data_IF_794159631575
#
_entry.id   IF_794159631575
#
_cell.length_a   1.000
_cell.length_b   1.000
_cell.length_c   1.000
_cell.angle_alpha   90.00
_cell.angle_beta   90.00
_cell.angle_gamma   90.00
#
_symmetry.space_group_name_H-M   'P 1'
#
loop_
_entity.id
_entity.type
_entity.pdbx_description
1 polymer ?
#
# COMPACT_ATOMS: atom_id res chain seq x y z
N UNK A 1 126.83 22.39 41.53
CA UNK A 1 126.35 21.16 42.53
C UNK A 1 125.07 22.37 42.90
N UNK A 2 124.88 23.38 43.88
CA UNK A 2 123.77 23.78 44.34
C UNK A 2 122.97 24.03 42.55
N UNK A 3 123.22 24.65 42.06
CA UNK A 3 122.63 25.48 41.03
C UNK A 3 122.20 24.40 39.60
N UNK A 4 122.91 23.02 39.81
CA UNK A 4 122.50 22.01 38.92
C UNK A 4 121.51 21.22 39.78
N UNK A 5 121.44 21.02 41.51
CA UNK A 5 120.26 20.47 42.08
C UNK A 5 119.07 21.55 41.83
N UNK A 6 119.31 22.73 41.73
CA UNK A 6 118.33 23.54 41.59
C UNK A 6 117.27 23.51 39.81
N UNK A 7 118.60 23.45 39.17
CA UNK A 7 118.27 23.29 37.37
C UNK A 7 117.30 21.80 37.59
N UNK A 8 117.72 20.52 37.91
CA UNK A 8 117.24 19.20 38.31
C UNK A 8 115.53 19.52 38.50
N UNK A 9 115.75 20.40 39.81
CA UNK A 9 114.55 20.35 40.17
C UNK A 9 113.57 21.28 39.43
N UNK A 10 113.89 22.06 39.06
CA UNK A 10 112.65 22.68 38.00
C UNK A 10 112.72 22.11 37.00
N UNK A 11 113.30 21.55 35.96
CA UNK A 11 113.12 20.47 34.97
C UNK A 11 112.11 19.60 35.50
N UNK A 12 112.37 18.79 36.87
CA UNK A 12 111.35 17.52 36.98
C UNK A 12 110.12 17.91 37.22
N UNK A 13 109.81 19.41 37.41
CA UNK A 13 108.67 20.21 37.78
C UNK A 13 107.89 20.25 36.53
N UNK A 14 108.60 21.13 35.49
CA UNK A 14 107.84 21.22 33.88
C UNK A 14 107.69 19.55 33.44
N UNK A 15 108.38 18.50 33.59
CA UNK A 15 107.77 17.42 33.29
C UNK A 15 107.00 16.95 33.88
N UNK A 16 106.85 16.85 35.29
CA UNK A 16 105.81 16.44 35.82
C UNK A 16 104.20 17.37 35.71
N UNK A 17 104.49 18.59 35.20
CA UNK A 17 103.45 19.66 34.69
C UNK A 17 102.98 18.96 32.89
N UNK A 18 103.74 18.72 32.52
CA UNK A 18 103.99 18.20 31.10
C UNK A 18 103.52 16.41 31.29
N UNK A 19 103.38 16.22 32.31
CA UNK A 19 102.97 14.83 32.64
C UNK A 19 101.18 14.88 32.65
N UNK A 20 100.91 16.10 33.47
CA UNK A 20 99.43 16.18 33.95
C UNK A 20 98.48 16.60 32.60
N UNK A 21 99.21 17.35 32.38
CA UNK A 21 98.83 18.18 30.93
C UNK A 21 98.62 16.99 29.47
N UNK A 22 99.49 15.86 29.46
CA UNK A 22 99.52 14.57 28.38
C UNK A 22 98.15 13.89 29.15
N UNK A 23 97.80 13.65 30.33
CA UNK A 23 97.31 12.78 31.02
C UNK A 23 95.57 13.46 30.65
N UNK A 24 95.68 15.08 30.89
CA UNK A 24 94.34 15.84 30.70
C UNK A 24 94.01 15.16 29.27
N UNK A 25 94.81 15.53 28.33
CA UNK A 25 94.79 15.44 27.06
C UNK A 25 94.52 14.54 26.72
N UNK A 26 94.45 13.24 27.47
CA UNK A 26 94.29 11.56 27.00
C UNK A 26 92.64 11.50 27.43
N UNK A 27 92.59 12.01 28.62
CA UNK A 27 91.63 11.63 29.45
C UNK A 27 90.36 12.52 28.51
N UNK A 28 90.35 14.18 27.71
CA UNK A 28 89.64 14.67 27.01
C UNK A 28 89.35 13.73 25.55
N UNK A 29 90.45 13.31 24.64
CA UNK A 29 90.48 12.69 23.86
C UNK A 29 89.45 10.84 24.04
N UNK A 30 89.84 9.97 25.40
CA UNK A 30 89.36 8.89 25.57
C UNK A 30 87.36 9.79 25.75
N UNK A 31 87.21 10.97 26.10
CA UNK A 31 85.72 11.31 26.42
C UNK A 31 85.09 11.46 25.21
N UNK A 32 86.02 12.22 23.99
CA UNK A 32 85.43 12.50 22.43
C UNK A 32 85.29 11.24 21.99
N UNK A 33 86.23 10.68 22.26
CA UNK A 33 85.94 8.94 21.07
C UNK A 33 84.70 8.55 21.73
N UNK A 34 84.54 8.58 23.39
CA UNK A 34 83.18 8.07 23.64
C UNK A 34 81.87 8.78 23.07
N UNK A 35 82.03 10.18 23.41
CA UNK A 35 81.03 10.70 22.83
C UNK A 35 80.16 10.64 21.10
N UNK A 36 81.68 10.06 20.73
CA UNK A 36 81.64 9.83 18.87
C UNK A 36 81.02 8.38 18.69
N UNK A 37 81.02 7.72 19.48
CA UNK A 37 80.71 6.40 19.57
C UNK A 37 79.53 6.64 19.89
N UNK A 38 78.79 7.09 20.93
CA UNK A 38 77.34 7.30 21.80
C UNK A 38 76.43 8.20 19.88
N UNK A 39 77.19 8.88 19.34
CA UNK A 39 76.82 9.88 18.25
C UNK A 39 76.18 8.57 17.12
N UNK A 40 77.52 7.74 17.21
CA UNK A 40 77.57 6.87 15.86
C UNK A 40 76.23 5.71 16.15
N UNK A 41 75.94 5.76 17.47
CA UNK A 41 75.01 4.67 17.93
C UNK A 41 73.72 5.12 17.46
N UNK A 42 73.68 6.49 18.07
CA UNK A 42 72.15 7.30 18.02
C UNK A 42 71.88 7.36 16.17
N UNK A 43 72.97 7.66 15.77
CA UNK A 43 72.99 7.95 14.28
C UNK A 43 72.51 6.39 13.54
N UNK A 44 72.92 5.15 14.05
CA UNK A 44 72.27 4.14 13.30
C UNK A 44 71.01 3.81 13.76
N UNK A 45 70.34 4.10 14.97
CA UNK A 45 69.47 3.92 15.42
C UNK A 45 68.30 4.66 15.22
N UNK A 46 68.65 6.03 14.54
CA UNK A 46 67.74 7.08 14.40
C UNK A 46 67.52 6.26 12.63
N UNK A 47 68.58 6.21 11.94
CA UNK A 47 68.42 5.72 10.75
C UNK A 47 67.19 3.99 10.76
N UNK A 48 67.60 3.51 11.29
CA UNK A 48 66.84 2.20 11.53
C UNK A 48 64.82 2.60 11.89
N UNK A 49 65.37 3.40 12.53
CA UNK A 49 63.68 3.99 13.42
C UNK A 49 62.97 4.63 12.07
N UNK A 50 63.52 5.15 11.35
CA UNK A 50 63.10 5.93 10.13
C UNK A 50 62.74 5.15 9.07
N UNK A 51 63.51 3.77 8.50
CA UNK A 51 63.53 3.12 8.08
C UNK A 51 61.81 2.12 8.38
N UNK A 52 61.88 1.94 9.66
CA UNK A 52 60.78 1.07 9.97
C UNK A 52 59.16 2.21 9.84
N UNK A 53 59.44 3.28 10.42
CA UNK A 53 58.87 4.29 10.24
C UNK A 53 57.85 4.36 8.71
N UNK A 54 58.73 4.70 7.78
CA UNK A 54 58.87 4.60 6.61
C UNK A 54 58.24 3.76 5.28
N UNK A 55 58.30 2.44 6.06
CA UNK A 55 57.98 0.99 5.51
C UNK A 55 56.38 0.95 6.11
N UNK A 56 56.11 1.11 7.42
CA UNK A 56 54.86 1.69 7.91
C UNK A 56 54.19 2.45 7.33
N UNK A 57 54.49 3.35 7.37
CA UNK A 57 53.77 4.38 6.53
C UNK A 57 53.15 4.20 4.96
N UNK A 58 54.37 3.48 4.33
CA UNK A 58 53.97 2.74 2.58
C UNK A 58 53.08 1.89 3.06
N UNK A 59 53.24 0.91 3.86
CA UNK A 59 51.94 -0.33 4.22
C UNK A 59 50.99 0.23 4.10
N UNK A 60 50.61 1.47 4.90
CA UNK A 60 49.11 1.92 5.51
C UNK A 60 48.72 2.64 4.29
N UNK A 61 49.49 3.56 2.99
CA UNK A 61 49.21 3.91 1.99
C UNK A 61 49.04 2.93 1.08
N UNK A 62 49.80 1.63 1.18
CA UNK A 62 49.25 0.62 -0.01
C UNK A 62 47.73 0.23 0.20
N UNK A 63 47.58 -0.19 1.78
CA UNK A 63 46.25 -0.46 2.36
C UNK A 63 45.11 0.25 2.32
N UNK A 64 45.17 1.26 2.35
CA UNK A 64 44.23 2.82 1.48
C UNK A 64 44.23 2.76 -0.31
N UNK A 65 45.35 2.54 -0.64
CA UNK A 65 44.67 2.53 -2.07
C UNK A 65 44.37 1.18 -2.19
N UNK A 66 44.65 0.21 -1.97
CA UNK A 66 43.68 -1.14 -1.85
C UNK A 66 42.16 -0.68 -1.52
N UNK A 67 42.17 -0.55 -0.36
CA UNK A 67 40.48 -0.02 0.16
C UNK A 67 39.87 0.81 -1.14
N UNK A 68 40.75 1.73 -1.70
CA UNK A 68 39.85 2.66 -2.46
C UNK A 68 39.57 2.21 -4.19
N UNK A 69 40.50 1.30 -4.49
CA UNK A 69 40.08 0.27 -5.55
C UNK A 69 39.31 -0.60 -5.28
N UNK A 70 39.38 -1.31 -4.20
CA UNK A 70 37.84 -1.97 -3.97
C UNK A 70 36.38 -1.31 -3.60
N UNK A 71 36.37 -0.09 -3.06
CA UNK A 71 35.28 0.61 -3.13
C UNK A 71 34.96 1.00 -4.21
N UNK A 72 35.50 1.27 -5.19
CA UNK A 72 35.66 1.88 -6.60
C UNK A 72 34.60 0.85 -7.90
N UNK A 73 35.36 -0.54 -7.26
CA UNK A 73 34.73 -1.30 -8.28
C UNK A 73 33.64 -1.81 -7.29
N UNK A 74 33.21 -1.95 -6.43
CA UNK A 74 32.14 -2.26 -5.78
C UNK A 74 30.80 -1.06 -6.00
N UNK A 75 31.19 -0.19 -6.05
CA UNK A 75 30.16 1.13 -7.14
C UNK A 75 30.15 0.52 -8.44
N UNK A 76 31.26 0.28 -9.15
CA UNK A 76 30.40 -0.16 -10.68
C UNK A 76 29.89 -1.07 -10.63
N UNK A 77 29.82 -2.40 -9.92
CA UNK A 77 29.07 -3.44 -9.81
C UNK A 77 27.79 -2.89 -9.20
N UNK A 78 27.69 -1.90 -8.82
CA UNK A 78 26.40 -1.89 -8.17
C UNK A 78 26.09 -1.06 -9.47
N UNK A 79 26.77 0.26 -9.96
CA UNK A 79 25.83 1.04 -11.44
C UNK A 79 25.30 -0.34 -12.20
N UNK A 80 25.84 -1.26 -12.34
CA UNK A 80 25.96 -2.06 -13.28
C UNK A 80 24.64 -3.42 -12.92
N UNK A 81 24.47 -3.83 -11.63
CA UNK A 81 23.40 -4.01 -11.02
C UNK A 81 21.89 -3.55 -11.30
N UNK A 82 21.97 -1.94 -11.30
CA UNK A 82 20.87 -0.54 -11.16
C UNK A 82 20.64 -0.55 -12.44
N UNK A 83 22.02 -0.82 -13.65
CA UNK A 83 21.05 -0.62 -14.53
C UNK A 83 20.55 -2.15 -15.36
N UNK A 84 20.70 -3.08 -15.07
CA UNK A 84 20.07 -4.56 -15.23
C UNK A 84 18.63 -3.90 -14.57
N UNK A 85 18.65 -3.49 -13.34
CA UNK A 85 16.72 -3.64 -13.08
C UNK A 85 16.31 -2.41 -13.70
N UNK A 86 16.79 -1.32 -13.47
CA UNK A 86 16.16 -0.16 -14.66
C UNK A 86 15.77 -0.93 -16.25
N UNK A 87 16.51 -1.49 -16.58
CA UNK A 87 16.33 -2.31 -18.02
C UNK A 87 15.05 -3.53 -18.02
N UNK A 88 14.74 -4.09 -16.40
CA UNK A 88 14.38 -4.89 -16.55
C UNK A 88 12.56 -4.20 -16.25
N UNK A 89 12.91 -3.19 -15.33
CA UNK A 89 11.80 -2.43 -14.92
C UNK A 89 11.33 -1.83 -16.34
N UNK A 90 11.73 -0.72 -17.17
CA UNK A 90 11.39 -0.65 -18.54
C UNK A 90 11.04 -1.87 -19.14
N UNK A 91 11.21 -2.55 -19.18
CA UNK A 91 10.77 -3.82 -20.06
C UNK A 91 9.77 -4.56 -19.73
N UNK A 92 9.22 -4.43 -18.22
CA UNK A 92 7.78 -4.92 -17.57
C UNK A 92 7.17 -3.32 -17.88
N UNK A 93 7.44 -2.34 -18.08
CA UNK A 93 6.46 -1.47 -18.50
C UNK A 93 6.06 -1.04 -19.83
N UNK A 94 7.06 -1.63 -20.84
CA UNK A 94 6.68 -1.74 -21.78
C UNK A 94 5.77 -3.20 -22.30
N UNK A 95 5.87 -4.32 -21.34
CA UNK A 95 4.68 -5.25 -21.48
C UNK A 95 3.24 -4.44 -20.73
N UNK A 96 3.56 -3.81 -19.96
CA UNK A 96 1.82 -3.01 -19.77
C UNK A 96 1.39 -2.61 -20.51
N UNK A 97 1.98 -1.30 -20.89
CA UNK A 97 1.85 -0.29 -22.02
C UNK A 97 1.14 -0.90 -23.15
N UNK A 98 1.58 -2.34 -24.17
CA UNK A 98 1.29 -3.18 -24.71
C UNK A 98 0.29 -4.16 -24.53
N UNK A 99 -0.13 -4.12 -23.45
CA UNK A 99 -1.06 -4.97 -22.89
C UNK A 99 -2.78 -4.19 -22.55
N UNK A 100 -2.20 -3.13 -22.19
CA UNK A 100 -3.31 -1.69 -22.10
C UNK A 100 -3.85 -1.31 -23.29
N UNK A 101 -2.74 -1.60 -24.40
CA UNK A 101 -3.54 -0.66 -25.50
C UNK A 101 -4.21 -2.37 -26.00
N UNK A 102 -4.00 -3.56 -26.33
CA UNK A 102 -4.45 -4.44 -26.37
C UNK A 102 -5.62 -4.80 -25.74
N UNK A 103 -6.23 -4.62 -24.57
CA UNK A 103 -6.95 -4.31 -23.79
C UNK A 103 -8.46 -3.11 -24.27
N UNK A 104 -7.63 -2.01 -24.70
CA UNK A 104 -8.73 -0.85 -25.18
C UNK A 104 -9.29 -1.29 -26.23
N UNK A 105 -8.60 -2.17 -27.36
CA UNK A 105 -8.99 -2.45 -28.70
C UNK A 105 -9.96 -3.72 -28.59
N UNK A 106 -9.60 -4.43 -27.44
CA UNK A 106 -10.88 -5.59 -27.52
C UNK A 106 -11.87 -4.77 -26.60
N UNK A 107 -11.84 -3.96 -25.89
CA UNK A 107 -13.07 -3.20 -25.38
C UNK A 107 -13.84 -2.30 -26.53
N UNK A 108 -12.91 -1.55 -27.27
CA UNK A 108 -13.38 -0.86 -28.60
C UNK A 108 -14.59 -1.91 -29.68
N UNK A 109 -13.90 -3.12 -29.74
CA UNK A 109 -14.53 -4.52 -30.44
C UNK A 109 -15.96 -4.64 -29.53
N UNK A 110 -15.97 -4.83 -27.90
CA UNK A 110 -16.93 -5.31 -28.13
C UNK A 110 -18.12 -4.36 -27.46
N UNK A 111 -17.73 -3.26 -27.79
CA UNK A 111 -18.91 -1.38 -27.40
C UNK A 111 -19.22 -1.71 -28.96
N UNK A 112 -18.68 -2.26 -29.61
CA UNK A 112 -19.42 -2.23 -31.31
C UNK A 112 -20.23 -3.09 -31.59
N UNK A 113 -19.62 -4.72 -31.03
CA UNK A 113 -20.99 -5.61 -30.72
C UNK A 113 -22.32 -5.48 -30.38
N UNK A 114 -21.79 -5.02 -29.36
CA UNK A 114 -22.83 -4.11 -27.95
C UNK A 114 -23.95 -3.21 -28.90
N UNK A 115 -23.56 -2.29 -29.41
CA UNK A 115 -23.95 -1.44 -29.97
C UNK A 115 -25.01 -2.11 -31.22
N UNK A 116 -24.48 -3.33 -31.93
CA UNK A 116 -24.89 -3.66 -33.35
C UNK A 116 -26.22 -4.78 -32.54
N UNK A 117 -25.90 -5.54 -31.61
CA UNK A 117 -26.66 -6.25 -31.04
C UNK A 117 -27.86 -5.11 -30.26
N UNK A 118 -27.41 -4.08 -29.58
CA UNK A 118 -28.54 -3.35 -29.26
C UNK A 118 -29.56 -2.98 -30.29
N UNK A 119 -29.20 -2.46 -31.40
CA UNK A 119 -29.78 -2.30 -33.05
C UNK A 119 -30.70 -3.57 -33.29
N UNK A 120 -30.30 -4.99 -33.29
CA UNK A 120 -30.94 -5.90 -34.08
C UNK A 120 -31.98 -5.97 -32.39
N UNK A 121 -31.90 -5.52 -31.18
CA UNK A 121 -33.05 -6.08 -30.47
C UNK A 121 -34.26 -5.02 -30.83
N UNK A 122 -33.77 -3.52 -30.97
CA UNK A 122 -34.52 -2.82 -31.43
C UNK A 122 -35.78 -3.16 -32.58
N UNK A 123 -34.95 -3.40 -33.54
CA UNK A 123 -35.57 -3.96 -34.89
C UNK A 123 -36.52 -4.86 -34.33
N UNK A 124 -36.13 -5.99 -33.81
CA UNK A 124 -37.01 -6.97 -33.44
C UNK A 124 -38.39 -6.55 -32.56
N UNK A 125 -37.48 -5.95 -31.42
CA UNK A 125 -39.22 -5.27 -30.60
C UNK A 125 -39.92 -4.63 -31.54
N UNK A 126 -39.22 -4.01 -32.74
CA UNK A 126 -40.70 -3.22 -33.58
C UNK A 126 -41.11 -3.95 -34.32
N UNK A 127 -40.63 -5.29 -34.93
CA UNK A 127 -41.27 -6.65 -35.35
C UNK A 127 -42.34 -6.90 -34.69
N UNK A 128 -42.06 -7.35 -33.53
CA UNK A 128 -42.81 -7.91 -32.60
C UNK A 128 -44.23 -7.43 -32.25
N UNK A 129 -43.93 -5.67 -32.01
CA UNK A 129 -44.76 -4.72 -31.35
C UNK A 129 -46.13 -4.91 -32.85
N UNK A 130 -45.32 -4.80 -34.18
CA UNK A 130 -46.19 -5.01 -35.24
C UNK A 130 -47.05 -6.13 -35.27
N UNK A 131 -46.39 -7.38 -34.96
CA UNK A 131 -46.88 -8.53 -35.36
C UNK A 131 -48.08 -8.86 -34.05
N UNK A 132 -48.10 -8.41 -32.78
CA UNK A 132 -49.12 -8.16 -31.86
C UNK A 132 -49.99 -7.12 -32.07
N UNK A 133 -50.03 -6.24 -32.75
CA UNK A 133 -50.82 -5.53 -33.05
C UNK A 133 -51.71 -5.73 -34.34
N UNK A 134 -51.24 -6.73 -35.50
CA UNK A 134 -51.61 -8.06 -36.22
C UNK A 134 -52.80 -8.53 -35.38
N UNK A 135 -52.38 -9.49 -34.50
CA UNK A 135 -52.67 -10.28 -33.66
C UNK A 135 -54.19 -9.82 -33.10
N UNK A 136 -53.79 -8.81 -32.74
CA UNK A 136 -55.02 -8.10 -31.53
C UNK A 136 -56.20 -7.56 -32.71
N UNK A 137 -55.62 -7.15 -33.68
CA UNK A 137 -56.32 -6.59 -35.19
C UNK A 137 -57.46 -7.95 -35.60
N UNK A 138 -57.20 -8.93 -36.10
CA UNK A 138 -57.38 -10.31 -36.13
C UNK A 138 -58.60 -10.94 -34.65
N UNK A 139 -57.90 -10.89 -33.63
CA UNK A 139 -59.07 -11.07 -32.67
C UNK A 139 -59.89 -10.54 -32.58
N UNK A 140 -59.73 -9.08 -32.75
CA UNK A 140 -61.38 -8.49 -32.90
C UNK A 140 -61.75 -8.56 -33.94
N UNK A 141 -61.59 -8.73 -35.33
CA UNK A 141 -62.44 -9.25 -36.26
C UNK A 141 -62.78 -10.71 -35.86
N UNK A 142 -61.96 -11.80 -35.88
CA UNK A 142 -62.94 -12.88 -34.98
C UNK A 142 -63.81 -13.06 -33.89
N UNK A 143 -63.78 -12.23 -33.42
CA UNK A 143 -64.89 -11.55 -32.09
C UNK A 143 -65.73 -11.12 -33.05
N UNK A 144 -65.68 -10.37 -33.95
CA UNK A 144 -67.22 -9.12 -34.52
C UNK A 144 -67.86 -10.05 -35.60
N UNK A 145 -66.89 -11.28 -35.87
CA UNK A 145 -67.57 -12.82 -36.27
C UNK A 145 -68.52 -13.58 -36.13
N UNK A 146 -67.51 -13.76 -34.65
CA UNK A 146 -69.03 -15.02 -33.75
C UNK A 146 -69.77 -13.78 -33.26
N UNK A 147 -70.08 -12.37 -32.93
CA UNK A 147 -71.40 -12.11 -32.80
C UNK A 147 -72.49 -11.79 -34.08
N UNK A 148 -71.65 -11.46 -35.27
CA UNK A 148 -72.33 -12.14 -36.97
C UNK A 148 -73.17 -13.04 -36.97
N UNK A 149 -72.39 -14.04 -36.50
CA UNK A 149 -72.71 -15.32 -36.81
C UNK A 149 -74.41 -15.91 -35.64
N UNK A 150 -74.16 -15.44 -34.14
CA UNK A 150 -74.65 -15.55 -33.55
C UNK A 150 -76.02 -14.71 -33.44
N UNK A 151 -76.16 -13.25 -34.85
CA UNK A 151 -77.06 -12.70 -34.52
C UNK A 151 -78.11 -12.93 -35.99
N UNK A 152 -77.28 -13.69 -36.60
CA UNK A 152 -77.95 -14.42 -37.89
C UNK A 152 -79.04 -15.49 -37.45
N UNK A 153 -80.20 -15.35 -36.57
CA UNK A 153 -80.61 -16.49 -36.81
C UNK A 153 -81.08 -17.24 -38.01
N UNK A 154 -80.34 -18.63 -38.16
CA UNK A 154 -80.86 -19.11 -39.09
C UNK A 154 -81.96 -19.95 -38.82
N UNK A 155 -83.27 -20.59 -38.86
CA UNK A 155 -84.31 -21.80 -38.49
C UNK A 155 -83.51 -22.81 -39.24
N UNK A 156 -84.06 -23.48 -37.84
CA UNK A 156 -84.21 -25.09 -37.81
C UNK A 156 -84.28 -25.83 -39.77
N UNK A 157 -82.77 -26.13 -39.96
CA UNK A 157 -83.09 -27.95 -39.74
C UNK A 157 -81.96 -28.47 -39.21
N UNK A 158 -82.51 -30.27 -38.92
CA UNK A 158 -81.62 -31.39 -38.41
C UNK A 158 -81.22 -31.90 -39.46
N UNK A 159 -79.94 -32.13 -39.58
CA UNK A 159 -79.49 -33.60 -40.00
C UNK A 159 -78.20 -33.88 -39.44
N UNK A 160 -77.87 -35.02 -38.90
CA UNK A 160 -77.11 -36.17 -38.23
C UNK A 160 -75.72 -36.33 -39.38
N UNK A 161 -75.18 -36.23 -38.94
CA UNK A 161 -74.20 -37.55 -39.72
C UNK A 161 -72.37 -37.49 -38.88
N UNK A 162 -72.90 -38.78 -38.04
CA UNK A 162 -71.47 -39.08 -36.82
C UNK A 162 -70.25 -38.98 -37.83
N UNK A 163 -69.19 -38.50 -36.92
CA UNK A 163 -67.57 -39.63 -37.24
C UNK A 163 -67.18 -39.13 -35.79
N UNK A 164 -66.06 -40.57 -35.64
CA UNK A 164 -65.53 -40.43 -34.31
C UNK A 164 -64.25 -40.00 -34.38
N UNK A 165 -63.78 -39.85 -33.29
CA UNK A 165 -62.20 -39.77 -33.17
C UNK A 165 -62.13 -39.07 -31.40
N UNK A 166 -61.58 -39.71 -30.84
CA UNK A 166 -61.38 -38.99 -29.31
C UNK A 166 -60.15 -37.87 -28.79
N UNK A 167 -60.84 -37.70 -27.64
CA UNK A 167 -60.20 -36.53 -26.25
C UNK A 167 -58.63 -36.92 -26.49
N UNK A 168 -58.49 -35.23 -26.58
CA UNK A 168 -57.18 -35.29 -26.05
C UNK A 168 -57.10 -33.93 -24.42
N UNK A 169 -57.36 -34.08 -23.61
CA UNK A 169 -57.40 -33.03 -22.48
C UNK A 169 -55.85 -31.91 -22.44
N UNK A 170 -55.74 -31.04 -23.09
CA UNK A 170 -54.92 -30.32 -22.35
C UNK A 170 -55.53 -28.80 -21.67
N UNK A 171 -55.38 -28.80 -20.43
CA UNK A 171 -55.90 -28.07 -19.31
C UNK A 171 -54.70 -26.75 -19.53
N UNK A 172 -55.69 -25.95 -20.04
CA UNK A 172 -55.02 -24.47 -19.75
C UNK A 172 -54.70 -24.23 -18.26
N UNK A 173 -53.62 -24.26 -17.50
CA UNK A 173 -53.09 -23.82 -16.02
C UNK A 173 -53.06 -22.10 -16.10
N UNK A 174 -54.20 -21.59 -15.55
CA UNK A 174 -54.15 -20.04 -15.11
C UNK A 174 -52.88 -19.93 -14.13
N UNK A 175 -51.91 -19.43 -14.84
CA UNK A 175 -50.72 -19.09 -13.40
C UNK A 175 -51.43 -17.63 -12.58
N UNK A 176 -51.80 -17.72 -11.45
CA UNK A 176 -51.83 -16.11 -11.05
C UNK A 176 -50.73 -16.17 -10.53
N UNK A 177 -50.20 -14.63 -10.60
CA UNK A 177 -48.45 -13.96 -10.30
C UNK A 177 -49.15 -13.78 -8.94
N UNK A 178 -48.29 -13.95 -7.91
CA UNK A 178 -48.51 -13.79 -6.07
C UNK A 178 -47.40 -12.95 -6.54
N UNK A 179 -47.87 -11.66 -6.20
CA UNK A 179 -47.26 -10.02 -5.80
C UNK A 179 -46.06 -11.03 -4.51
N UNK A 180 -44.44 -10.31 -4.56
CA UNK A 180 -44.10 -11.08 -3.54
C UNK A 180 -43.52 -9.12 -2.70
N UNK A 181 -43.87 -9.17 -1.63
CA UNK A 181 -43.20 -8.31 -0.90
C UNK A 181 -42.55 -8.82 0.51
N UNK A 182 -41.37 -8.36 0.18
CA UNK A 182 -40.39 -8.49 1.46
C UNK A 182 -39.02 -7.63 1.44
N UNK A 183 -39.58 -6.77 2.71
CA UNK A 183 -38.52 -6.38 3.84
C UNK A 183 -38.97 -6.98 4.85
N UNK A 184 -37.91 -7.33 5.05
CA UNK A 184 -37.22 -8.04 6.62
C UNK A 184 -35.50 -7.59 6.74
N UNK A 185 -35.43 -6.49 7.38
CA UNK A 185 -33.71 -6.72 7.69
C UNK A 185 -33.61 -7.54 8.91
N UNK A 186 -32.54 -8.51 8.89
CA UNK A 186 -32.69 -9.79 9.91
C UNK A 186 -30.49 -9.27 10.16
N UNK A 187 -29.97 -8.53 10.76
CA UNK A 187 -29.05 -8.78 11.45
C UNK A 187 -28.70 -10.04 12.26
N UNK A 188 -27.87 -10.81 12.06
CA UNK A 188 -27.23 -11.47 13.42
C UNK A 188 -27.90 -12.78 14.36
N UNK A 189 -26.91 -13.62 13.48
CA UNK A 189 -26.78 -14.93 14.59
C UNK A 189 -27.39 -15.83 14.45
N UNK A 190 -28.02 -17.08 14.29
CA UNK A 190 -29.30 -17.60 14.71
C UNK A 190 -28.87 -19.38 13.61
N UNK A 191 -27.84 -19.47 13.95
CA UNK A 191 -27.46 -21.28 13.67
C UNK A 191 -27.71 -22.46 14.10
N UNK A 192 -28.35 -22.03 15.65
CA UNK A 192 -29.15 -23.31 16.13
C UNK A 192 -30.81 -22.98 16.37
N UNK A 193 -31.07 -21.61 16.07
CA UNK A 193 -32.50 -21.24 16.17
C UNK A 193 -33.49 -21.71 15.17
N UNK A 194 -32.83 -21.27 14.22
CA UNK A 194 -33.50 -22.14 12.80
C UNK A 194 -33.94 -23.78 12.97
N UNK A 195 -33.41 -24.41 13.07
CA UNK A 195 -33.64 -25.89 13.54
C UNK A 195 -34.75 -25.87 14.11
N UNK A 196 -34.99 -25.48 14.92
CA UNK A 196 -35.94 -25.48 16.49
C UNK A 196 -37.24 -24.41 15.95
N UNK A 197 -37.33 -23.52 15.17
CA UNK A 197 -37.74 -22.80 14.39
C UNK A 197 -38.99 -23.59 13.14
N UNK A 198 -37.96 -24.27 12.70
CA UNK A 198 -38.30 -24.87 11.52
C UNK A 198 -39.34 -26.71 12.50
N UNK A 199 -38.51 -26.86 13.00
CA UNK A 199 -39.19 -28.20 13.85
C UNK A 199 -40.54 -27.76 14.25
N UNK A 200 -40.73 -26.50 14.97
CA UNK A 200 -41.57 -26.25 15.61
C UNK A 200 -43.13 -26.05 14.96
N UNK A 201 -42.30 -25.05 13.13
CA UNK A 201 -43.67 -25.11 12.23
C UNK A 201 -44.25 -26.21 11.74
N UNK A 202 -43.75 -27.45 12.02
CA UNK A 202 -44.04 -28.56 11.47
C UNK A 202 -44.68 -29.93 12.40
N UNK A 203 -44.67 -29.70 13.92
CA UNK A 203 -44.99 -30.50 14.95
C UNK A 203 -46.48 -29.45 14.85
N UNK A 204 -47.43 -29.92 14.57
CA UNK A 204 -48.99 -30.25 14.93
C UNK A 204 -49.83 -31.38 14.87
N UNK A 205 -50.64 -31.57 15.89
CA UNK A 205 -50.31 -32.78 16.68
C UNK A 205 -51.32 -33.94 15.70
N UNK A 206 -51.14 -35.37 15.22
CA UNK A 206 -51.95 -36.68 15.04
C UNK A 206 -50.71 -36.99 13.61
N UNK A 207 -50.68 -38.50 13.69
CA UNK A 207 -50.35 -39.09 12.78
C UNK A 207 -48.85 -40.05 12.99
N UNK A 208 -48.53 -40.62 13.47
CA UNK A 208 -47.42 -41.52 13.96
C UNK A 208 -46.73 -42.42 12.78
N UNK A 209 -47.55 -42.07 11.61
CA UNK A 209 -46.86 -43.05 10.20
C UNK A 209 -46.21 -42.04 9.23
N UNK A 210 -46.65 -40.72 9.33
CA UNK A 210 -46.22 -39.38 8.49
C UNK A 210 -45.12 -38.64 9.09
N UNK A 211 -44.12 -39.17 10.24
CA UNK A 211 -43.51 -38.61 11.35
C UNK A 211 -42.13 -38.29 10.12
N UNK A 212 -41.88 -39.77 9.89
CA UNK A 212 -40.61 -41.01 9.19
C UNK A 212 -40.49 -39.67 8.00
N UNK A 213 -41.46 -39.08 7.23
CA UNK A 213 -41.19 -38.21 5.91
C UNK A 213 -40.96 -36.44 5.89
N UNK A 214 -41.75 -36.55 7.28
CA UNK A 214 -41.54 -35.22 7.59
C UNK A 214 -40.01 -34.43 8.06
N UNK A 215 -39.45 -35.40 9.07
CA UNK A 215 -38.23 -35.49 9.50
C UNK A 215 -36.86 -35.93 8.16
N UNK A 216 -37.43 -36.23 7.12
CA UNK A 216 -36.38 -36.11 5.60
C UNK A 216 -36.74 -35.15 5.28
N UNK A 217 -38.48 -34.30 4.80
CA UNK A 217 -38.11 -32.88 4.53
C UNK A 217 -37.34 -32.33 5.55
N UNK A 218 -37.52 -32.00 6.61
CA UNK A 218 -36.42 -30.81 7.25
C UNK A 218 -35.18 -31.04 7.44
N UNK A 219 -34.51 -32.62 7.19
CA UNK A 219 -33.56 -32.96 7.10
C UNK A 219 -32.78 -32.30 5.76
N UNK A 220 -33.85 -32.25 4.84
CA UNK A 220 -33.27 -31.57 3.38
C UNK A 220 -33.33 -30.31 3.50
N UNK A 221 -34.01 -29.62 4.18
CA UNK A 221 -34.94 -28.41 4.14
C UNK A 221 -33.37 -27.68 5.07
N UNK A 222 -32.86 -28.60 6.47
CA UNK A 222 -31.93 -27.95 7.05
C UNK A 222 -30.47 -28.05 6.59
N UNK A 223 -30.08 -29.38 5.32
CA UNK A 223 -29.30 -29.33 4.53
C UNK A 223 -29.17 -27.98 3.43
N UNK A 224 -29.95 -27.69 2.81
CA UNK A 224 -30.16 -26.82 1.81
C UNK A 224 -30.03 -25.25 2.57
N UNK A 225 -30.58 -25.43 3.72
CA UNK A 225 -30.27 -23.45 4.78
C UNK A 225 -28.82 -23.64 4.63
N UNK A 226 -28.01 -24.75 5.26
CA UNK A 226 -26.44 -24.99 5.51
C UNK A 226 -25.90 -24.39 4.45
N UNK A 227 -25.97 -25.44 3.18
CA UNK A 227 -25.14 -25.02 2.10
C UNK A 227 -25.66 -23.11 1.98
N UNK A 228 -26.80 -22.56 1.65
CA UNK A 228 -26.85 -21.32 1.27
C UNK A 228 -25.74 -20.64 2.14
N UNK A 229 -26.10 -20.92 3.69
CA UNK A 229 -25.24 -20.13 4.46
C UNK A 229 -23.54 -20.04 4.29
N UNK A 230 -23.39 -21.51 3.27
CA UNK A 230 -22.05 -21.56 3.84
C UNK A 230 -21.68 -21.37 2.38
N UNK A 231 -22.61 -21.10 1.00
CA UNK A 231 -21.83 -20.06 -0.02
C UNK A 231 -21.93 -18.19 0.64
N UNK A 232 -22.41 -17.51 1.54
CA UNK A 232 -22.79 -16.53 1.65
C UNK A 232 -21.16 -16.10 2.65
N UNK A 233 -21.02 -16.82 3.30
CA UNK A 233 -19.93 -17.36 4.09
C UNK A 233 -18.50 -16.88 3.55
N UNK A 234 -18.80 -17.95 2.56
CA UNK A 234 -17.57 -17.97 1.54
C UNK A 234 -17.52 -16.64 0.91
N UNK A 235 -18.58 -16.11 0.58
CA UNK A 235 -19.08 -14.48 -0.49
C UNK A 235 -18.28 -13.54 0.55
N UNK A 236 -18.58 -13.57 1.69
CA UNK A 236 -18.52 -12.57 2.83
C UNK A 236 -16.95 -12.49 3.13
N UNK A 237 -16.24 -13.98 3.25
CA UNK A 237 -14.78 -13.83 2.96
C UNK A 237 -14.11 -13.43 2.25
N UNK A 238 -14.56 -13.69 1.06
CA UNK A 238 -13.92 -13.43 -0.48
C UNK A 238 -13.85 -11.76 -0.63
N UNK A 239 -15.18 -11.16 -0.38
CA UNK A 239 -14.92 -9.59 -0.20
C UNK A 239 -13.99 -8.89 0.59
N UNK A 240 -14.25 -9.73 1.96
CA UNK A 240 -13.45 -9.09 3.10
C UNK A 240 -11.81 -9.09 3.15
N UNK A 241 -11.47 -10.18 2.23
CA UNK A 241 -10.16 -10.24 1.69
C UNK A 241 -9.65 -9.19 0.25
N UNK A 242 -10.49 -9.13 -0.38
CA UNK A 242 -10.48 -7.91 -1.80
C UNK A 242 -10.71 -6.94 -0.90
N UNK A 243 -11.38 -6.19 0.17
CA UNK A 243 -11.53 -5.06 1.10
C UNK A 243 -9.84 -5.00 1.70
N UNK A 244 -9.48 -5.86 2.04
CA UNK A 244 -8.29 -6.25 2.96
C UNK A 244 -6.92 -5.79 1.90
N UNK A 245 -7.09 -6.30 0.66
CA UNK A 245 -6.30 -6.29 -0.64
C UNK A 245 -5.93 -5.10 -1.36
N UNK A 246 -7.18 -4.24 -1.08
CA UNK A 246 -7.31 -2.57 -1.57
C UNK A 246 -6.65 -1.94 -0.74
N UNK A 247 -7.06 -2.20 0.48
CA UNK A 247 -6.12 -1.56 1.55
C UNK A 247 -4.90 -1.43 1.41
N UNK A 248 -4.20 -2.79 0.92
CA UNK A 248 -3.36 -2.57 0.99
C UNK A 248 -2.71 -2.07 -0.31
N UNK A 249 -3.34 -2.19 -1.57
CA UNK A 249 -3.11 -1.68 -2.19
C UNK A 249 -2.63 -0.30 -2.68
N UNK A 250 -3.68 0.12 -1.67
CA UNK A 250 -4.07 1.76 -1.69
C UNK A 250 -3.10 2.41 -0.84
N UNK A 251 -2.91 1.63 0.43
CA UNK A 251 -1.40 2.12 1.16
C UNK A 251 -0.08 1.50 0.51
N UNK A 252 0.15 1.50 -0.78
CA UNK A 252 1.31 0.90 -1.33
C UNK A 252 1.09 2.08 -2.70
N UNK A 253 -0.08 2.80 -2.96
CA UNK A 253 -0.08 3.73 -4.12
C UNK A 253 -0.35 5.16 -3.33
N UNK A 254 -0.91 5.34 -1.92
CA UNK A 254 -0.32 6.65 -1.55
C UNK A 254 1.20 6.59 -0.93
N UNK A 255 2.49 5.76 -1.64
CA UNK A 255 3.73 5.99 -1.45
C UNK A 255 4.04 7.19 -2.49
N UNK A 256 3.34 7.87 -2.48
CA UNK A 256 4.03 9.63 -2.54
C UNK A 256 4.48 9.90 -0.70
N UNK A 257 5.04 9.20 -0.18
CA UNK A 257 5.39 10.04 0.85
C UNK A 257 6.51 10.32 0.72
N UNK A 258 6.46 12.28 0.92
CA UNK A 258 7.46 12.66 0.96
C UNK A 258 8.77 12.40 1.63
N UNK A 259 9.78 12.39 0.83
CA UNK A 259 11.46 11.85 1.23
C UNK A 259 11.56 12.70 2.46
N UNK A 260 11.14 13.52 2.66
CA UNK A 260 11.19 14.50 4.31
C UNK A 260 10.74 13.47 4.96
N UNK A 261 9.10 13.03 4.77
CA UNK A 261 8.48 11.94 5.72
C UNK A 261 9.00 10.90 6.32
N UNK A 262 9.45 10.07 5.08
CA UNK A 262 10.40 8.78 5.04
C UNK A 262 11.56 9.33 6.08
N UNK A 263 12.36 10.16 6.26
CA UNK A 263 13.61 10.62 6.64
C UNK A 263 12.87 10.91 7.89
N UNK A 264 11.73 11.54 8.17
CA UNK A 264 11.50 11.97 9.91
C UNK A 264 10.93 10.54 10.34
N UNK A 265 10.23 9.41 9.44
CA UNK A 265 9.89 8.51 10.24
C UNK A 265 11.16 7.72 11.05
N UNK A 266 12.53 7.77 9.90
CA UNK A 266 13.33 7.15 9.90
C UNK A 266 14.34 7.93 11.38
N UNK A 267 14.36 9.00 11.32
CA UNK A 267 14.93 9.81 12.37
C UNK A 267 14.20 9.24 13.75
N UNK A 268 12.79 9.05 13.76
CA UNK A 268 11.68 8.95 15.06
C UNK A 268 12.33 7.39 15.10
N UNK A 269 12.35 6.72 13.93
CA UNK A 269 12.72 4.89 14.51
C UNK A 269 14.04 4.51 14.92
N UNK A 270 15.25 5.81 14.41
CA UNK A 270 16.77 6.14 14.48
C UNK A 270 16.91 6.11 16.29
N UNK A 271 16.20 6.95 16.34
CA UNK A 271 15.91 7.72 17.97
C UNK A 271 15.28 6.94 19.42
N UNK A 272 14.29 5.88 18.73
CA UNK A 272 13.89 5.00 19.62
C UNK A 272 15.14 4.12 19.83
N UNK A 273 15.66 3.37 18.93
CA UNK A 273 16.50 2.64 18.52
C UNK A 273 17.86 2.45 19.56
N UNK A 274 18.07 4.11 19.38
CA UNK A 274 19.30 4.46 20.46
C UNK A 274 18.73 4.58 21.85
N UNK A 275 17.64 5.11 22.43
CA UNK A 275 16.98 4.95 23.55
C UNK A 275 16.72 3.85 24.26
N UNK A 276 16.22 2.86 23.23
CA UNK A 276 16.38 1.38 23.59
C UNK A 276 17.43 0.35 24.25
N UNK A 277 18.79 0.75 23.04
CA UNK A 277 20.14 0.38 23.37
C UNK A 277 20.28 1.01 24.63
N UNK A 278 20.37 1.97 24.93
CA UNK A 278 20.69 2.93 26.28
C UNK A 278 20.25 2.14 27.29
N UNK A 279 19.08 1.65 27.31
CA UNK A 279 17.79 0.85 28.09
C UNK A 279 18.40 -0.57 28.38
N UNK A 280 19.58 -0.76 28.55
CA UNK A 280 20.22 -1.80 29.07
C UNK A 280 19.46 -2.00 30.45
N UNK A 281 19.31 -3.19 30.94
CA UNK A 281 18.36 -3.82 32.08
C UNK A 281 19.65 -3.53 33.67
N UNK A 282 20.06 -2.33 33.88
CA UNK A 282 20.54 -1.98 35.43
C UNK A 282 19.33 -2.10 36.11
N UNK A 283 19.00 -2.29 37.08
CA UNK A 283 17.58 -2.08 37.69
C UNK A 283 17.56 -0.87 38.60
N UNK A 284 16.54 -0.62 38.50
CA UNK A 284 16.20 1.02 39.67
C UNK A 284 15.51 2.07 38.40
N UNK A 285 14.25 1.55 37.97
CA UNK A 285 13.64 3.23 37.28
C UNK A 285 12.80 3.31 38.11
N UNK A 286 12.57 3.44 39.91
CA UNK A 286 11.73 3.92 40.84
C UNK A 286 12.35 5.87 41.31
N UNK A 287 13.77 6.02 41.16
CA UNK A 287 14.54 7.09 41.90
C UNK A 287 13.90 7.84 40.96
N UNK A 288 14.30 8.17 39.64
CA UNK A 288 14.50 8.87 38.47
C UNK A 288 13.17 9.80 38.16
N UNK A 289 12.06 9.41 39.02
CA UNK A 289 10.63 10.22 38.49
C UNK A 289 10.91 11.40 39.27
N UNK A 290 11.23 11.32 40.46
CA UNK A 290 11.38 12.46 41.51
C UNK A 290 12.08 13.40 41.38
N UNK A 291 13.05 13.98 40.63
CA UNK A 291 14.23 14.87 40.08
C UNK A 291 13.43 15.77 38.89
N UNK A 292 12.11 15.01 38.53
CA UNK A 292 11.59 16.19 37.16
C UNK A 292 10.78 17.29 37.88
N UNK A 293 10.25 16.60 39.12
CA UNK A 293 9.37 18.30 39.93
C UNK A 293 9.95 19.19 40.31
N UNK A 294 11.60 19.38 40.69
CA UNK A 294 12.07 20.34 40.85
C UNK A 294 12.51 21.68 39.91
N UNK A 295 12.30 21.58 38.70
CA UNK A 295 13.55 22.22 38.07
C UNK A 295 12.51 23.38 37.95
N UNK A 296 12.94 24.52 38.49
CA UNK A 296 12.70 26.14 38.69
C UNK A 296 13.55 26.84 37.84
N UNK A 297 13.98 26.68 37.39
CA UNK A 297 15.54 27.37 35.87
C UNK A 297 15.47 27.28 34.49
N UNK A 298 14.40 26.69 33.65
CA UNK A 298 14.30 26.92 32.11
C UNK A 298 15.48 27.18 31.48
N UNK A 299 16.57 28.12 31.44
CA UNK A 299 17.78 28.72 31.86
C UNK A 299 18.60 27.85 30.92
N UNK A 300 19.07 26.63 31.79
CA UNK A 300 20.01 25.99 31.66
C UNK A 300 19.53 23.86 31.22
N UNK A 301 19.58 23.99 30.26
CA UNK A 301 19.26 22.77 29.65
C UNK A 301 20.89 21.61 29.56
N UNK A 302 20.75 21.35 30.51
CA UNK A 302 22.01 20.54 30.36
C UNK A 302 21.74 18.82 29.39
N UNK A 303 22.66 18.43 28.75
CA UNK A 303 22.62 17.31 27.65
C UNK A 303 21.81 15.99 28.40
N UNK A 304 21.93 15.80 29.81
CA UNK A 304 20.93 14.88 30.08
C UNK A 304 19.72 14.89 30.06
N UNK A 305 18.99 16.43 30.34
CA UNK A 305 17.60 16.59 30.10
C UNK A 305 17.05 16.78 28.86
N UNK A 306 17.86 17.28 27.70
CA UNK A 306 17.44 17.13 26.50
C UNK A 306 17.37 15.57 25.81
N UNK A 307 18.24 14.72 26.21
CA UNK A 307 17.84 13.20 26.30
C UNK A 307 16.26 12.55 27.07
N UNK A 308 16.55 13.02 27.73
CA UNK A 308 15.35 12.58 28.59
C UNK A 308 13.99 13.18 27.86
N UNK A 309 13.88 14.73 27.54
CA UNK A 309 12.65 15.21 27.04
C UNK A 309 12.49 14.32 25.62
N UNK A 310 13.68 14.22 25.23
CA UNK A 310 13.87 13.38 23.65
C UNK A 310 13.43 12.07 23.46
N UNK A 311 13.39 11.22 24.68
CA UNK A 311 13.17 9.79 25.41
C UNK A 311 11.06 10.01 25.32
N UNK A 312 10.91 11.25 26.42
CA UNK A 312 9.73 11.39 26.69
C UNK A 312 8.59 11.82 25.55
N UNK A 313 9.50 12.48 24.41
CA UNK A 313 9.00 12.85 23.14
C UNK A 313 8.60 11.81 22.30
N UNK A 314 9.35 10.81 22.32
CA UNK A 314 9.54 9.74 21.30
C UNK A 314 8.69 8.09 21.79
N UNK A 315 8.71 8.43 23.31
CA UNK A 315 7.77 7.82 24.12
C UNK A 315 6.07 7.90 23.59
N UNK A 316 5.91 8.90 23.43
CA UNK A 316 4.26 9.47 23.62
C UNK A 316 3.95 9.40 22.41
N UNK A 317 3.44 8.09 21.64
CA UNK A 317 2.80 8.66 20.37
C UNK A 317 1.91 9.56 20.55
N UNK A 318 0.91 9.94 21.26
CA UNK A 318 -0.23 11.15 20.90
C UNK A 318 0.74 12.43 20.49
N UNK A 319 1.90 12.83 20.99
CA UNK A 319 2.83 13.73 20.83
C UNK A 319 3.47 13.54 19.21
N UNK A 320 4.31 12.27 18.86
CA UNK A 320 4.50 11.69 17.88
C UNK A 320 3.38 12.35 16.49
N UNK A 321 2.27 11.84 16.71
CA UNK A 321 1.07 11.49 16.25
C UNK A 321 1.03 13.59 15.66
N UNK A 322 0.85 13.63 16.47
CA UNK A 322 0.39 15.61 16.27
C UNK A 322 1.13 16.47 15.84
N UNK A 323 2.70 15.90 16.32
CA UNK A 323 4.11 16.76 15.03
C UNK A 323 4.00 16.24 13.69
N UNK A 324 3.56 14.88 13.95
CA UNK A 324 3.85 14.53 11.90
C UNK A 324 2.32 15.14 11.55
N UNK A 325 1.17 15.25 12.11
CA UNK A 325 0.07 15.84 11.36
C UNK A 325 0.55 17.65 11.57
N UNK A 326 1.29 17.71 12.08
CA UNK A 326 1.61 19.58 12.10
C UNK A 326 2.79 19.82 10.77
N UNK A 327 3.65 18.72 10.70
CA UNK A 327 4.64 18.67 9.65
C UNK A 327 4.03 18.30 8.15
N UNK A 328 3.29 17.48 8.12
CA UNK A 328 2.72 16.84 7.15
C UNK A 328 1.40 17.38 7.16
N UNK A 329 0.69 18.55 6.42
CA UNK A 329 -0.61 18.71 6.78
C UNK A 329 -1.21 18.23 5.63
N UNK A 330 -0.65 18.11 4.81
CA UNK A 330 -1.34 17.95 3.28
C UNK A 330 -1.51 16.34 3.35
N UNK A 331 -0.85 15.70 3.64
CA UNK A 331 -1.13 14.28 3.72
C UNK A 331 -2.08 13.75 4.53
N UNK A 332 -2.22 14.19 5.80
CA UNK A 332 -3.37 14.17 7.24
C UNK A 332 -4.40 14.36 5.93
N UNK A 333 -4.73 15.45 5.07
CA UNK A 333 -5.82 16.12 4.83
C UNK A 333 -5.97 15.08 3.55
N UNK A 334 -4.98 14.49 2.84
CA UNK A 334 -5.26 13.53 2.06
C UNK A 334 -6.23 12.28 2.22
N UNK A 335 -5.08 11.62 3.17
CA UNK A 335 -6.01 10.53 3.93
C UNK A 335 -7.13 10.82 4.22
N UNK A 336 -7.57 12.34 4.73
CA UNK A 336 -9.19 11.99 5.42
C UNK A 336 -9.76 12.45 4.00
N UNK A 337 -9.46 13.04 2.98
CA UNK A 337 -10.14 13.98 1.68
C UNK A 337 -10.79 11.76 1.08
N UNK A 338 -9.49 10.79 0.98
CA UNK A 338 -9.50 9.58 0.40
C UNK A 338 -10.57 8.67 1.26
N UNK A 339 -10.37 8.89 2.74
CA UNK A 339 -11.35 8.29 3.68
C UNK A 339 -13.09 8.85 3.44
N UNK A 340 -12.81 10.05 3.51
CA UNK A 340 -14.43 10.47 3.15
C UNK A 340 -14.56 11.08 1.54
N UNK A 341 -14.12 9.99 0.33
CA UNK A 341 -14.28 10.11 -1.03
C UNK A 341 -14.97 8.30 -1.01
N UNK A 342 -13.84 7.58 0.10
CA UNK A 342 -14.32 6.43 -0.25
C UNK A 342 -15.79 6.34 0.81
N UNK A 343 -16.34 6.92 1.73
CA UNK A 343 -17.80 7.01 2.72
C UNK A 343 -18.79 7.61 1.76
N UNK A 344 -18.16 8.93 0.62
CA UNK A 344 -19.26 9.39 -0.29
C UNK A 344 -19.43 7.70 -1.46
N UNK A 345 -18.35 7.92 -2.03
CA UNK A 345 -18.50 6.09 -3.00
C UNK A 345 -19.69 5.52 -2.17
N UNK A 346 -19.23 5.11 -1.00
CA UNK A 346 -20.18 3.53 -0.33
C UNK A 346 -21.51 4.78 -0.67
N UNK A 347 -21.90 5.70 -0.36
CA UNK A 347 -22.99 6.51 -0.08
C UNK A 347 -23.60 6.75 -1.37
N UNK A 348 -22.67 6.76 -2.34
CA UNK A 348 -23.19 6.81 -3.65
C UNK A 348 -23.82 5.33 -4.63
N UNK A 349 -22.81 4.19 -4.10
CA UNK A 349 -23.54 2.91 -4.46
C UNK A 349 -24.95 2.70 -3.75
N UNK A 350 -24.76 3.08 -2.44
CA UNK A 350 -26.03 2.92 -1.24
C UNK A 350 -27.35 3.24 -2.15
N UNK A 351 -27.33 4.93 -2.90
CA UNK A 351 -27.97 5.76 -3.27
C UNK A 351 -28.68 5.16 -4.59
N UNK A 352 -27.34 4.54 -5.31
CA UNK A 352 -27.43 3.98 -6.97
C UNK A 352 -28.58 2.21 -6.41
N UNK A 353 -28.63 2.05 -5.31
CA UNK A 353 -29.46 0.31 -5.23
C UNK A 353 -31.18 1.13 -4.89
N UNK A 354 -31.06 2.25 -4.55
CA UNK A 354 -32.34 3.00 -4.02
C UNK A 354 -33.16 3.59 -4.79
N UNK A 355 -32.70 3.71 -6.25
CA UNK A 355 -33.24 4.51 -7.60
C UNK A 355 -34.49 3.64 -8.22
N UNK A 356 -34.40 2.53 -8.15
CA UNK A 356 -35.35 1.55 -9.09
C UNK A 356 -36.96 1.87 -8.47
N UNK A 357 -37.17 1.95 -7.33
CA UNK A 357 -38.96 2.12 -6.39
C UNK A 357 -39.37 3.39 -6.57
N UNK A 358 -39.43 4.32 -7.62
CA UNK A 358 -40.55 5.18 -7.03
C UNK A 358 -41.15 5.80 -8.33
N UNK A 359 -42.54 5.76 -8.63
CA UNK A 359 -43.03 7.03 -9.33
C UNK A 359 -43.21 6.91 -10.54
N UNK A 360 -44.48 6.19 -11.04
CA UNK A 360 -45.14 6.89 -12.31
C UNK A 360 -46.16 7.82 -11.46
N UNK A 361 -45.73 9.24 -12.53
CA UNK A 361 -46.76 10.05 -12.14
C UNK A 361 -46.66 11.31 -14.05
N UNK A 362 -47.31 11.48 -14.38
CA UNK A 362 -47.71 12.38 -15.16
C UNK A 362 -47.30 13.46 -15.07
N UNK A 363 -46.60 14.68 -15.72
CA UNK A 363 -46.92 16.06 -15.98
C UNK A 363 -46.36 16.43 -17.27
N UNK A 364 -46.98 16.41 -18.09
CA UNK A 364 -46.30 17.59 -19.40
C UNK A 364 -45.40 18.86 -18.96
N UNK A 365 -44.77 19.44 -19.20
CA UNK A 365 -44.50 20.67 -19.40
C UNK A 365 -43.21 20.95 -20.13
N UNK A 366 -43.14 21.80 -21.09
CA UNK A 366 -41.92 22.16 -22.36
C UNK A 366 -40.51 22.51 -21.26
N UNK A 367 -39.33 21.51 -22.07
CA UNK A 367 -38.10 22.02 -21.06
C UNK A 367 -37.29 22.36 -22.32
N UNK A 368 -36.82 23.54 -22.80
CA UNK A 368 -35.19 23.51 -23.12
C UNK A 368 -34.11 22.69 -23.02
N UNK A 369 -33.56 21.99 -24.02
CA UNK A 369 -32.74 21.15 -23.96
C UNK A 369 -31.83 21.89 -24.26
N UNK A 370 -30.72 22.15 -22.49
CA UNK A 370 -29.32 22.55 -22.15
C UNK A 370 -28.73 21.17 -22.27
N UNK A 371 -27.45 20.82 -23.08
CA UNK A 371 -27.27 19.61 -23.43
C UNK A 371 -26.13 19.28 -21.91
N UNK A 372 -26.11 18.55 -21.54
CA UNK A 372 -25.42 18.30 -20.61
C UNK A 372 -23.99 18.03 -21.09
N UNK A 373 -23.32 18.61 -20.88
CA UNK A 373 -21.46 18.31 -21.25
C UNK A 373 -21.28 17.42 -20.47
N UNK A 374 -20.66 16.33 -21.55
CA UNK A 374 -20.30 14.99 -21.22
C UNK A 374 -18.80 15.21 -20.41
N UNK A 375 -18.64 14.03 -19.29
CA UNK A 375 -17.54 14.28 -18.41
C UNK A 375 -16.30 13.98 -18.86
N UNK A 376 -15.66 13.61 -20.23
CA UNK A 376 -15.14 13.89 -21.07
C UNK A 376 -14.41 15.39 -21.40
N UNK A 377 -15.14 16.28 -21.37
CA UNK A 377 -14.37 17.60 -20.95
C UNK A 377 -13.80 17.97 -20.01
N UNK A 378 -14.22 17.80 -18.72
CA UNK A 378 -13.68 18.40 -17.38
C UNK A 378 -12.49 17.39 -17.34
N UNK A 379 -12.07 16.32 -17.76
CA UNK A 379 -10.50 15.46 -17.74
C UNK A 379 -9.33 16.17 -18.50
N UNK A 380 -10.14 16.80 -19.69
CA UNK A 380 -9.30 17.62 -21.11
C UNK A 380 -8.64 18.60 -20.34
N UNK A 381 -9.60 19.42 -19.58
CA UNK A 381 -8.98 21.19 -18.77
C UNK A 381 -8.10 20.68 -17.74
N UNK A 382 -8.12 19.52 -17.23
CA UNK A 382 -7.37 19.63 -15.71
C UNK A 382 -5.98 19.02 -16.16
N UNK A 383 -6.26 18.16 -17.27
CA UNK A 383 -4.51 18.36 -17.59
C UNK A 383 -3.53 18.64 -19.01
N UNK A 384 -4.69 19.92 -19.33
CA UNK A 384 -3.88 20.98 -20.31
C UNK A 384 -3.41 22.72 -19.12
N UNK A 385 -3.94 22.18 -17.66
CA UNK A 385 -3.81 23.52 -16.98
C UNK A 385 -2.48 22.44 -16.00
N UNK A 386 -2.47 21.30 -15.81
CA UNK A 386 -1.34 20.86 -15.81
C UNK A 386 -0.22 20.47 -16.04
N UNK A 387 -0.54 20.73 -17.65
CA UNK A 387 1.19 20.79 -18.46
C UNK A 387 1.36 21.67 -18.53
N UNK A 388 0.83 22.84 -18.59
CA UNK A 388 1.04 24.46 -18.73
C UNK A 388 2.02 24.90 -17.37
N UNK A 389 1.85 24.71 -16.14
CA UNK A 389 2.19 24.40 -14.94
C UNK A 389 3.62 24.23 -15.11
N UNK A 390 4.27 22.59 -15.89
CA UNK A 390 5.04 22.15 -15.97
C UNK A 390 6.32 22.81 -17.16
N UNK A 391 5.61 23.09 -18.00
CA UNK A 391 5.99 24.13 -19.16
C UNK A 391 7.04 25.61 -18.44
N UNK A 392 6.00 26.08 -17.84
CA UNK A 392 6.14 27.22 -17.16
C UNK A 392 7.54 27.40 -16.16
N UNK A 393 7.96 26.34 -15.27
CA UNK A 393 8.87 25.98 -14.67
C UNK A 393 10.10 25.23 -15.16
N UNK A 394 9.88 25.20 -16.83
CA UNK A 394 11.40 24.48 -17.34
C UNK A 394 11.84 25.74 -17.72
N UNK A 395 11.50 27.19 -18.15
CA UNK A 395 11.81 28.06 -18.69
C UNK A 395 12.01 29.25 -17.84
N UNK A 396 12.26 28.73 -16.04
CA UNK A 396 12.73 29.35 -15.08
C UNK A 396 14.38 28.81 -14.42
N UNK A 397 14.92 28.04 -15.43
CA UNK A 397 15.69 26.98 -14.99
C UNK A 397 17.30 27.33 -15.79
N UNK A 398 17.00 28.52 -16.61
CA UNK A 398 18.10 28.75 -17.91
C UNK A 398 18.34 30.21 -18.14
N UNK A 399 18.04 30.98 -16.29
CA UNK A 399 18.92 32.21 -16.65
C UNK A 399 19.58 32.61 -14.77
#
# INVERSE_FOLDING_TARGET
MQLEIYKDRTSANDTNQQIKAAETLQSLVQYINEVTEIVNKIKLKNEAEFIIAYKNHMKKIKAELKELKNKTEEQQNNMILNKVKINQNDNELTLFREECLRLYEKIEQKNKENQELKFKLQESKKTNDFLEQQVKGLMKKLKLYEIEKEQQATPLLEQTFCTTAPANQFKFTKRKMTEYQSKLDLSSSLSKYHFLTIKDMFFNEEQNNNNIKNDEIIEKVSKYVTQIEQKYQKQIQNLNQKAHNLLISQNKKSVIRSDLESFFLECVESVRRDILKKKKPFGNNQILQSQIDNFTDYSQFHKEDKLKILELVVSNEKILVFLYQKLFPNHVNLVIKSIREDININNFLDQSVKCDQSSNQHQSGDYKVDVPKTTREVRSASLSKQLEVKRGKLLFKQY
#
